data_IF_659226217338
#
_entry.id   IF_659226217338
#
_cell.length_a   1.000
_cell.length_b   1.000
_cell.length_c   1.000
_cell.angle_alpha   90.00
_cell.angle_beta   90.00
_cell.angle_gamma   90.00
#
_symmetry.space_group_name_H-M   'P 1'
#
loop_
_entity.id
_entity.type
_entity.pdbx_description
1 polymer ?
#
# COMPACT_ATOMS: atom_id res chain seq x y z
N UNK A 1 3.81 11.77 7.25
CA UNK A 1 2.81 11.00 5.88
C UNK A 1 1.56 11.48 7.00
N UNK A 2 0.79 12.46 6.00
CA UNK A 2 -0.58 12.76 6.09
C UNK A 2 -1.65 12.17 5.00
N UNK A 3 -2.63 11.37 5.55
CA UNK A 3 -3.84 11.54 4.52
C UNK A 3 -4.02 12.69 3.49
N UNK A 4 -4.49 12.49 2.16
CA UNK A 4 -4.55 13.47 1.34
C UNK A 4 -6.61 13.42 1.11
N UNK A 5 -6.61 14.70 1.92
CA UNK A 5 -8.56 14.91 1.57
C UNK A 5 -8.75 14.96 0.20
N UNK A 6 -9.39 14.09 -0.45
CA UNK A 6 -10.27 14.15 -1.53
C UNK A 6 -12.04 14.30 -1.01
N UNK A 7 -12.51 14.74 -2.11
CA UNK A 7 -14.22 15.48 -1.77
C UNK A 7 -14.04 15.52 -0.37
N UNK A 8 -14.74 13.94 -0.14
CA UNK A 8 -15.18 13.77 1.13
C UNK A 8 -14.83 12.26 2.15
N UNK A 9 -13.43 12.14 1.12
CA UNK A 9 -12.36 10.77 2.01
C UNK A 9 -11.23 11.38 1.70
N UNK A 10 -10.46 10.69 2.69
CA UNK A 10 -9.29 10.90 3.72
C UNK A 10 -8.45 9.79 2.50
N UNK A 11 -7.56 10.15 1.61
CA UNK A 11 -6.86 9.01 0.99
C UNK A 11 -5.42 9.08 1.36
N UNK A 12 -4.62 7.55 2.13
CA UNK A 12 -3.57 7.66 2.22
C UNK A 12 -2.75 6.63 1.12
N UNK A 13 -1.27 7.50 0.52
CA UNK A 13 -1.01 7.21 -0.85
C UNK A 13 0.40 6.38 -0.18
N UNK A 14 0.50 4.94 -0.66
CA UNK A 14 2.27 4.75 -0.62
C UNK A 14 2.61 4.30 -2.36
N UNK A 15 3.76 4.72 -2.18
CA UNK A 15 4.47 4.81 -3.41
C UNK A 15 5.34 2.95 -3.81
N UNK A 16 5.86 2.42 -4.26
CA UNK A 16 6.07 1.17 -4.72
C UNK A 16 6.48 0.84 -3.57
N UNK A 17 7.97 0.81 -2.90
CA UNK A 17 8.32 0.19 -2.00
C UNK A 17 8.00 0.59 -0.28
N UNK A 18 7.34 1.38 -0.56
CA UNK A 18 5.91 1.98 0.78
C UNK A 18 4.93 0.62 0.77
N UNK A 19 4.73 0.16 0.25
CA UNK A 19 3.84 -0.90 0.55
C UNK A 19 4.43 -2.74 1.43
N UNK A 20 5.58 -2.41 1.22
CA UNK A 20 6.42 -3.38 2.48
C UNK A 20 6.49 -3.27 3.62
N UNK A 21 6.71 -2.09 4.20
CA UNK A 21 6.18 -1.15 5.23
C UNK A 21 4.99 -0.84 5.60
N UNK A 22 5.08 -1.92 6.54
CA UNK A 22 3.61 -1.64 7.61
C UNK A 22 3.38 -1.01 8.00
N UNK A 23 3.86 -0.52 8.69
CA UNK A 23 4.18 0.86 9.25
C UNK A 23 3.77 1.95 8.40
N UNK A 24 4.03 2.23 7.86
CA UNK A 24 3.64 3.52 6.67
C UNK A 24 1.88 3.40 6.64
N UNK A 25 1.74 2.16 6.31
CA UNK A 25 0.07 1.49 6.07
C UNK A 25 -0.83 1.92 7.87
N UNK A 26 0.11 1.57 9.08
CA UNK A 26 -0.72 1.50 9.44
C UNK A 26 -0.62 3.73 10.19
N UNK A 27 0.31 4.13 10.14
CA UNK A 27 0.78 5.33 10.23
C UNK A 27 -0.62 6.33 9.96
N UNK A 28 -0.73 5.37 7.83
CA UNK A 28 -1.78 6.50 7.14
C UNK A 28 -3.69 6.42 8.27
N UNK A 29 -3.65 5.01 8.26
CA UNK A 29 -4.74 4.37 9.00
C UNK A 29 -4.69 5.38 10.53
N UNK A 30 -3.95 5.37 11.31
CA UNK A 30 -3.88 5.87 12.04
C UNK A 30 -4.49 7.45 12.10
N UNK A 31 -3.44 8.10 11.48
CA UNK A 31 -4.10 9.28 10.71
C UNK A 31 -5.66 9.72 10.44
N UNK A 32 -6.59 8.68 9.73
CA UNK A 32 -7.81 8.69 9.21
C UNK A 32 -8.21 8.63 7.71
N UNK A 33 -7.00 7.92 7.03
CA UNK A 33 -6.95 7.59 5.82
C UNK A 33 -8.12 6.22 6.13
N UNK A 34 -9.46 6.27 5.04
CA UNK A 34 -10.63 5.69 4.95
C UNK A 34 -9.58 4.74 3.92
N UNK A 35 -9.25 4.91 2.86
CA UNK A 35 -8.13 4.80 1.63
C UNK A 35 -6.99 4.55 1.18
N UNK A 36 -6.50 3.66 1.38
CA UNK A 36 -4.81 3.38 1.05
C UNK A 36 -4.76 2.97 -0.84
N UNK A 37 -3.98 3.72 -1.09
CA UNK A 37 -3.53 3.94 -2.61
C UNK A 37 -2.04 3.00 -2.51
N UNK A 38 -1.84 1.68 -2.96
CA UNK A 38 -0.41 1.78 -2.98
C UNK A 38 -0.69 1.58 -4.74
N UNK A 39 0.76 2.55 -5.29
CA UNK A 39 0.88 2.90 -6.47
C UNK A 39 2.57 2.33 -6.86
N UNK A 40 2.56 0.85 -7.52
CA UNK A 40 3.61 0.45 -7.68
C UNK A 40 4.20 0.04 -9.12
N UNK A 41 5.44 -0.09 -9.34
CA UNK A 41 5.98 -0.78 -10.55
C UNK A 41 6.82 -1.43 -10.20
N UNK A 42 6.14 -3.01 -10.19
CA UNK A 42 6.88 -4.13 -10.18
C UNK A 42 7.43 -4.89 -11.43
N UNK A 43 8.54 -4.84 -11.24
CA UNK A 43 9.27 -5.95 -12.22
C UNK A 43 9.20 -7.17 -11.70
N UNK A 44 9.22 -8.00 -13.12
CA UNK A 44 8.56 -9.19 -13.05
C UNK A 44 9.33 -10.83 -12.15
N UNK A 45 8.60 -11.05 -11.76
CA UNK A 45 9.63 -12.40 -10.79
C UNK A 45 10.64 -12.33 -9.86
N UNK A 46 10.46 -10.85 -9.13
CA UNK A 46 11.38 -10.28 -8.06
C UNK A 46 10.58 -9.71 -6.81
N UNK A 47 9.47 -8.76 -7.50
CA UNK A 47 9.24 -7.71 -6.35
C UNK A 47 7.53 -7.18 -6.46
N UNK A 48 6.43 -8.48 -6.14
CA UNK A 48 4.99 -8.08 -6.13
C UNK A 48 4.61 -8.39 -4.62
N UNK A 49 3.59 -7.96 -4.06
CA UNK A 49 3.11 -8.98 -3.02
C UNK A 49 3.34 -10.08 -3.54
N UNK A 50 3.72 -11.21 -1.95
CA UNK A 50 4.17 -12.23 -2.55
C UNK A 50 2.54 -13.02 -2.90
N UNK A 51 2.58 -13.74 -4.21
CA UNK A 51 1.99 -15.29 -4.49
C UNK A 51 1.43 -16.10 -3.48
N UNK A 52 0.60 -15.81 -2.32
CA UNK A 52 0.60 -16.69 -1.40
C UNK A 52 -0.35 -17.85 -2.16
N UNK A 53 -0.36 -18.26 -3.56
CA UNK A 53 -1.05 -19.34 -3.77
C UNK A 53 -0.14 -20.57 -4.49
N UNK A 54 -0.54 -20.98 -3.30
CA UNK A 54 0.11 -22.88 -3.53
C UNK A 54 0.80 -23.64 -5.26
N UNK A 55 2.41 -23.53 -4.93
CA UNK A 55 2.70 -23.93 -6.45
C UNK A 55 3.23 -25.47 -5.78
N UNK A 56 2.32 -26.55 -5.39
CA UNK A 56 3.06 -27.62 -5.62
C UNK A 56 3.70 -27.73 -6.86
N UNK A 57 5.21 -28.11 -7.04
CA UNK A 57 5.62 -29.11 -8.09
C UNK A 57 7.21 -29.22 -7.55
#
# INVERSE_FOLDING_TARGET
MEPIKTDNVEVGIMICADAYNKDIACTLSEKGAEILLALSSWGPGLHGPEENGNKGH
#
